data_IF_056838667186
#
_entry.id   IF_056838667186
#
_cell.length_a   1.000
_cell.length_b   1.000
_cell.length_c   1.000
_cell.angle_alpha   90.00
_cell.angle_beta   90.00
_cell.angle_gamma   90.00
#
_symmetry.space_group_name_H-M   'P 1'
#
loop_
_entity.id
_entity.type
_entity.pdbx_description
1 polymer ?
#
# COMPACT_ATOMS: atom_id res chain seq x y z
N UNK A 1 -3.54 11.71 13.02
CA UNK A 1 -4.00 10.39 12.20
C UNK A 1 -4.88 10.48 10.78
N UNK A 2 -4.89 10.47 9.87
CA UNK A 2 -5.46 10.03 9.31
C UNK A 2 -7.07 8.92 9.12
N UNK A 3 -5.97 7.82 8.78
CA UNK A 3 -7.14 6.54 8.66
C UNK A 3 -7.21 6.25 10.25
N UNK A 4 -6.66 6.17 11.45
CA UNK A 4 -6.93 6.39 12.56
C UNK A 4 -8.27 7.22 13.20
N UNK A 5 -8.17 8.29 13.04
CA UNK A 5 -9.63 9.00 12.81
C UNK A 5 -10.84 8.52 12.81
N UNK A 6 -10.59 7.53 11.59
CA UNK A 6 -12.02 7.24 10.87
C UNK A 6 -11.92 5.50 11.65
N UNK A 7 -10.95 5.05 12.37
CA UNK A 7 -11.21 3.98 13.37
C UNK A 7 -10.72 2.59 12.61
N UNK A 8 -9.79 3.17 11.52
CA UNK A 8 -9.26 1.79 10.37
C UNK A 8 -7.64 1.94 10.59
N UNK A 9 -7.25 0.31 10.82
CA UNK A 9 -6.21 -0.33 11.51
C UNK A 9 -5.26 -0.14 9.78
N UNK A 10 -4.39 0.36 9.87
CA UNK A 10 -3.14 0.23 8.61
C UNK A 10 -1.40 -0.42 8.99
N UNK A 11 -1.73 -1.09 8.24
CA UNK A 11 -0.31 -1.38 7.89
C UNK A 11 0.47 -1.00 7.15
N UNK A 12 2.35 -0.16 7.66
CA UNK A 12 2.77 0.36 6.18
C UNK A 12 4.12 -0.87 5.83
N UNK A 13 3.87 -1.70 4.04
CA UNK A 13 4.99 -2.15 4.14
C UNK A 13 5.81 -1.33 3.60
N UNK A 14 7.23 -2.02 4.29
CA UNK A 14 8.27 -0.79 3.31
C UNK A 14 9.39 -1.82 3.39
N UNK A 15 10.42 -1.54 2.70
CA UNK A 15 11.53 -2.12 3.02
C UNK A 15 12.44 -1.84 4.05
N UNK A 16 12.86 -2.99 4.37
CA UNK A 16 14.25 -2.64 5.71
C UNK A 16 15.04 -1.50 6.04
N UNK A 17 15.52 -1.07 4.45
CA UNK A 17 16.14 0.53 4.30
C UNK A 17 15.55 1.76 4.77
N UNK A 18 14.16 1.43 4.20
CA UNK A 18 12.98 2.74 4.74
C UNK A 18 12.82 2.78 5.76
N UNK A 19 12.46 1.19 6.58
CA UNK A 19 12.38 1.71 8.44
C UNK A 19 13.40 1.93 9.04
N UNK A 20 14.59 2.05 8.39
CA UNK A 20 15.85 2.50 9.07
C UNK A 20 15.83 4.18 9.10
N UNK A 21 15.43 4.49 8.50
CA UNK A 21 15.41 6.13 7.77
C UNK A 21 14.99 6.73 8.87
N UNK A 22 15.99 7.80 9.65
CA UNK A 22 15.40 8.99 10.34
C UNK A 22 14.23 9.57 9.87
N UNK A 23 13.52 10.21 11.07
CA UNK A 23 12.59 10.56 10.69
C UNK A 23 11.13 10.06 10.91
N UNK A 24 10.96 8.75 10.55
CA UNK A 24 9.85 7.83 11.12
C UNK A 24 9.48 8.03 12.32
N UNK A 25 8.34 8.72 12.34
CA UNK A 25 7.12 8.38 13.90
C UNK A 25 7.38 7.44 15.05
N UNK A 26 7.62 7.27 16.52
CA UNK A 26 7.39 5.83 16.70
C UNK A 26 5.90 4.96 16.41
N UNK A 27 5.09 6.07 16.67
CA UNK A 27 3.85 5.43 16.45
C UNK A 27 3.84 4.42 14.84
N UNK A 28 4.21 4.98 14.03
CA UNK A 28 4.49 4.39 12.36
C UNK A 28 5.20 3.00 12.39
N UNK A 29 6.31 2.87 13.44
CA UNK A 29 6.91 1.94 13.52
C UNK A 29 6.93 0.59 13.96
N UNK A 30 5.89 0.78 14.82
CA UNK A 30 4.72 -0.12 15.43
C UNK A 30 4.20 -1.19 14.50
N UNK A 31 3.79 -0.24 13.59
CA UNK A 31 2.69 -0.59 12.19
C UNK A 31 3.23 -1.21 10.92
N UNK A 32 4.41 -1.10 11.00
CA UNK A 32 5.61 -1.60 9.44
C UNK A 32 5.45 -3.09 9.52
N UNK A 33 5.42 -3.13 8.18
CA UNK A 33 5.26 -4.90 7.16
C UNK A 33 6.16 -4.58 7.04
N UNK A 34 7.43 -5.75 7.46
CA UNK A 34 9.21 -5.17 6.52
C UNK A 34 8.69 -6.31 5.31
N UNK A 35 9.23 -5.80 4.27
CA UNK A 35 9.62 -6.76 2.83
C UNK A 35 10.63 -7.66 3.52
N UNK A 36 10.61 -9.54 3.00
CA UNK A 36 11.99 -9.81 3.42
C UNK A 36 12.63 -9.23 2.14
N UNK A 37 14.25 -9.21 2.75
CA UNK A 37 15.30 -9.42 1.44
C UNK A 37 15.53 -10.26 0.54
N UNK A 38 15.42 -9.73 -0.74
CA UNK A 38 15.23 -10.94 -2.06
C UNK A 38 16.32 -9.88 -2.66
N UNK A 39 17.72 -10.71 -2.95
CA UNK A 39 18.95 -10.46 -3.96
C UNK A 39 17.97 -9.97 -5.16
N UNK A 40 18.34 -9.19 -5.65
CA UNK A 40 17.94 -8.08 -7.30
C UNK A 40 16.45 -8.11 -7.45
N UNK A 41 15.56 -8.00 -6.75
CA UNK A 41 14.46 -7.24 -6.07
C UNK A 41 14.26 -5.93 -6.05
N UNK A 42 14.13 -5.01 -6.32
CA UNK A 42 13.97 -3.75 -6.78
C UNK A 42 12.76 -3.25 -6.28
N UNK A 43 11.99 -3.66 -6.64
CA UNK A 43 10.26 -3.53 -6.66
C UNK A 43 9.68 -4.41 -5.51
N UNK A 44 10.15 -5.17 -4.71
CA UNK A 44 9.72 -6.08 -3.69
C UNK A 44 8.53 -5.40 -2.65
N UNK A 45 8.65 -4.04 -2.26
CA UNK A 45 7.38 -3.51 -1.52
C UNK A 45 6.26 -3.37 -2.68
N UNK A 46 6.31 -3.20 -3.75
CA UNK A 46 5.05 -3.15 -4.67
C UNK A 46 4.52 -4.59 -4.85
N UNK A 47 5.37 -5.87 -4.82
CA UNK A 47 4.82 -7.19 -4.53
C UNK A 47 4.13 -7.21 -3.30
N UNK A 48 4.98 -7.01 -2.08
CA UNK A 48 4.26 -7.30 -1.01
C UNK A 48 2.85 -6.50 -1.14
N UNK A 49 3.22 -5.15 -0.94
CA UNK A 49 1.44 -4.42 -0.77
C UNK A 49 0.25 -4.85 -1.78
N UNK A 50 0.55 -4.99 -2.86
CA UNK A 50 -0.25 -6.08 -4.00
C UNK A 50 -0.94 -6.98 -3.09
N UNK A 51 0.22 -8.15 -2.80
CA UNK A 51 -0.52 -9.66 -2.17
C UNK A 51 -0.54 -9.11 -0.98
N UNK A 52 -0.46 -8.35 -0.06
CA UNK A 52 -1.37 -8.08 1.39
C UNK A 52 -2.58 -7.97 0.71
N UNK A 53 -2.62 -6.43 0.02
CA UNK A 53 -4.47 -6.24 -0.25
C UNK A 53 -5.16 -6.94 -1.07
N UNK A 54 -4.63 -7.87 -1.81
CA UNK A 54 -5.22 -9.11 -2.38
C UNK A 54 -6.00 -10.25 -1.38
N UNK A 55 -5.10 -10.56 -0.70
CA UNK A 55 -4.90 -11.61 0.04
C UNK A 55 -6.04 -11.19 1.60
N UNK A 56 -6.19 -9.98 1.32
CA UNK A 56 -6.98 -9.35 3.01
C UNK A 56 -8.79 -8.55 2.20
N UNK A 57 -8.42 -8.29 0.88
CA UNK A 57 -9.16 -7.31 -0.04
C UNK A 57 -9.88 -6.23 0.76
N UNK A 58 -8.51 -5.55 0.58
CA UNK A 58 -8.30 -4.48 1.40
C UNK A 58 -7.86 -3.52 0.50
N UNK A 59 -7.97 -2.24 0.82
CA UNK A 59 -7.27 -0.91 0.07
C UNK A 59 -6.45 -0.97 0.66
N UNK A 60 -5.09 -0.44 -0.85
CA UNK A 60 -4.14 -0.31 -0.60
C UNK A 60 -3.70 1.13 -1.27
N UNK A 61 -2.76 1.96 -0.36
CA UNK A 61 -2.65 3.13 -0.60
C UNK A 61 -1.32 3.69 -1.08
N UNK A 62 -1.35 4.26 -2.48
CA UNK A 62 0.35 5.15 -3.09
C UNK A 62 -0.10 5.41 -4.36
N UNK A 63 0.51 6.30 -4.56
CA UNK A 63 0.94 7.00 -5.81
C UNK A 63 1.28 6.05 -7.21
N UNK A 64 1.92 4.75 -7.01
CA UNK A 64 2.47 4.28 -8.18
C UNK A 64 0.99 3.96 -8.90
N UNK A 65 1.03 4.05 -10.39
CA UNK A 65 -0.05 3.21 -11.57
C UNK A 65 0.73 2.06 -12.18
N UNK A 66 1.93 1.13 -11.05
CA UNK A 66 1.98 -0.79 -11.48
C UNK A 66 2.16 -1.07 -12.91
N UNK A 67 2.55 -0.10 -13.87
CA UNK A 67 2.16 -0.08 -15.03
C UNK A 67 2.81 -1.52 -15.90
N UNK A 68 4.52 -1.71 -14.86
CA UNK A 68 5.40 -2.80 -15.21
C UNK A 68 4.51 -3.89 -14.78
N UNK A 69 3.99 -4.25 -13.49
CA UNK A 69 3.28 -5.25 -13.14
C UNK A 69 1.69 -5.53 -13.38
N UNK A 70 1.50 -4.51 -14.54
CA UNK A 70 0.07 -4.98 -15.19
C UNK A 70 0.84 -5.34 -16.53
N UNK A 71 1.65 -5.43 -17.17
CA UNK A 71 2.12 -5.48 -18.80
C UNK A 71 2.91 -5.89 -18.93
N UNK A 72 3.56 -6.15 -17.80
CA UNK A 72 4.99 -7.43 -18.27
C UNK A 72 4.56 -8.72 -17.62
N UNK A 73 4.87 -9.84 -18.44
CA UNK A 73 4.58 -11.27 -18.14
C UNK A 73 5.85 -11.79 -16.60
N UNK A 74 6.87 -11.31 -16.90
CA UNK A 74 7.91 -11.46 -15.93
C UNK A 74 7.92 -10.47 -14.27
N UNK A 75 7.08 -9.74 -13.95
CA UNK A 75 6.85 -8.76 -12.97
C UNK A 75 5.59 -9.39 -12.14
N UNK A 76 4.84 -10.17 -12.74
CA UNK A 76 3.70 -11.00 -11.69
C UNK A 76 3.25 -12.08 -12.20
N UNK A 77 3.00 -12.86 -11.36
CA UNK A 77 2.11 -13.68 -12.24
C UNK A 77 0.82 -13.45 -12.39
N UNK A 78 0.27 -14.38 -13.79
CA UNK A 78 -1.31 -13.99 -14.18
C UNK A 78 -2.12 -13.63 -13.61
N UNK A 79 -2.18 -14.43 -12.52
CA UNK A 79 -3.61 -13.92 -11.58
C UNK A 79 -3.66 -12.16 -10.77
N UNK A 80 -1.87 -11.84 -10.46
CA UNK A 80 -1.86 -10.60 -9.74
C UNK A 80 -2.36 -9.47 -10.73
N UNK A 81 -1.68 -10.16 -12.26
CA UNK A 81 -2.14 -8.75 -13.40
C UNK A 81 -3.49 -8.92 -13.51
N UNK A 82 -4.13 -9.95 -13.36
CA UNK A 82 -5.56 -9.95 -13.69
C UNK A 82 -6.42 -9.14 -12.64
N UNK A 83 -5.92 -9.40 -11.17
CA UNK A 83 -6.39 -8.47 -9.81
C UNK A 83 -6.35 -7.07 -10.26
N UNK A 84 -4.85 -6.59 -10.71
CA UNK A 84 -4.67 -5.43 -10.79
C UNK A 84 -5.50 -5.03 -12.02
N UNK A 85 -5.89 -5.38 -12.79
CA UNK A 85 -7.02 -4.86 -13.59
C UNK A 85 -8.29 -4.97 -13.62
N UNK A 86 -8.73 -5.30 -12.22
CA UNK A 86 -10.18 -6.20 -11.52
C UNK A 86 -10.02 -5.32 -10.33
N UNK A 87 -10.34 -5.91 -9.59
CA UNK A 87 -10.91 -5.59 -8.31
C UNK A 87 -9.69 -4.92 -7.44
N UNK A 88 -8.02 -4.99 -7.79
CA UNK A 88 -7.06 -4.09 -7.69
C UNK A 88 -7.17 -2.70 -7.86
N UNK A 89 -7.79 -2.26 -8.79
CA UNK A 89 -7.67 -0.93 -9.44
C UNK A 89 -9.15 -0.55 -8.43
N UNK A 90 -10.21 -1.58 -8.33
CA UNK A 90 -10.99 -0.67 -7.39
C UNK A 90 -10.70 -0.57 -5.81
N UNK A 91 -10.14 -0.99 -5.37
CA UNK A 91 -9.07 -1.03 -4.32
C UNK A 91 -7.88 0.24 -3.83
N UNK A 92 -7.34 0.14 -4.99
CA UNK A 92 -6.35 1.20 -5.15
C UNK A 92 -6.71 2.68 -4.83
N UNK A 93 -6.20 3.35 -3.69
CA UNK A 93 -6.28 4.65 -3.34
C UNK A 93 -4.99 5.13 -3.67
N UNK A 94 -5.34 6.30 -4.37
CA UNK A 94 -4.25 7.42 -5.02
C UNK A 94 -4.47 8.73 -3.93
N UNK A 95 -3.39 9.26 -3.37
CA UNK A 95 -3.39 10.80 -2.43
C UNK A 95 -2.70 12.02 -2.64
N UNK A 96 -2.86 12.90 -2.45
CA UNK A 96 -1.97 14.26 -2.41
C UNK A 96 -1.91 14.93 -1.14
N UNK A 97 -1.13 15.64 -0.53
CA UNK A 97 -1.39 16.49 0.29
C UNK A 97 -1.35 17.79 -0.24
N UNK A 98 -2.56 18.82 0.49
CA UNK A 98 -3.21 20.01 0.05
C UNK A 98 -2.35 21.01 1.00
N UNK A 99 -2.26 22.02 0.21
CA UNK A 99 -1.50 23.47 0.24
C UNK A 99 -1.27 23.23 1.95
N UNK A 100 -1.62 22.74 3.12
CA UNK A 100 -1.32 23.01 4.30
C UNK A 100 -1.08 21.69 4.62
N UNK A 101 -0.21 20.99 3.98
CA UNK A 101 0.41 19.34 4.10
C UNK A 101 -0.31 18.42 4.53
N UNK A 102 -2.25 18.62 4.35
CA UNK A 102 -3.06 17.76 4.69
C UNK A 102 -3.27 16.48 3.93
N UNK A 103 -2.76 15.18 4.58
CA UNK A 103 -2.68 13.97 3.63
C UNK A 103 -4.65 14.04 3.17
N UNK A 104 -4.57 13.77 1.47
CA UNK A 104 -6.18 13.49 1.16
C UNK A 104 -6.30 12.64 0.19
N UNK A 105 -6.72 11.47 0.83
CA UNK A 105 -6.85 9.77 -0.27
C UNK A 105 -7.91 10.63 -1.08
N UNK A 106 -8.44 10.04 -2.17
CA UNK A 106 -8.78 9.81 -3.96
C UNK A 106 -10.30 9.35 -3.41
N UNK A 107 -9.98 8.23 -2.69
CA UNK A 107 -11.37 7.12 -1.90
C UNK A 107 -10.92 7.39 -0.52
N UNK A 108 -12.30 7.61 0.16
CA UNK A 108 -12.58 7.01 1.93
C UNK A 108 -12.29 5.69 2.03
N UNK A 109 -11.67 5.51 3.34
CA UNK A 109 -11.85 3.91 3.39
C UNK A 109 -13.12 3.66 3.93
N UNK A 110 -13.95 2.25 3.62
CA UNK A 110 -15.03 1.60 4.08
C UNK A 110 -15.14 2.19 5.70
N UNK A 111 -16.23 2.92 6.34
CA UNK A 111 -16.31 3.28 7.82
C UNK A 111 -16.66 2.59 8.35
N UNK A 112 -15.88 1.33 9.21
CA UNK A 112 -16.83 0.53 9.31
C UNK A 112 -18.06 0.66 10.52
N UNK A 113 -19.12 -0.13 10.32
CA UNK A 113 -20.61 -0.02 10.79
C UNK A 113 -20.17 -0.55 12.32
N UNK A 114 -20.02 0.49 12.86
CA UNK A 114 -19.89 -0.25 14.31
C UNK A 114 -21.11 -1.38 14.71
N UNK A 115 -20.96 -2.40 15.11
CA UNK A 115 -21.43 -3.37 15.40
C UNK A 115 -21.98 -3.25 16.66
#
# INVERSE_FOLDING_TARGET
>A
RFYDALGVMVQGVCKKRMAAAPGIPDDLKSRIVLCPPVDDEGDIDDFYTIRVAMSYGCQFVDNDNYRDWKGDPDKGSQEVRDWLRGDGAKLKVTYIFDANGRFVPSVYPPVAKRR
#
